data_IF_082245948787
#
_entry.id   IF_082245948787
#
_cell.length_a   1.000
_cell.length_b   1.000
_cell.length_c   1.000
_cell.angle_alpha   90.00
_cell.angle_beta   90.00
_cell.angle_gamma   90.00
#
_symmetry.space_group_name_H-M   'P 1'
#
loop_
_entity.id
_entity.type
_entity.pdbx_description
1 polymer ?
#
# COMPACT_ATOMS: atom_id res chain seq x y z
N UNK A 1 45.63 -12.11 33.67
CA UNK A 1 45.83 -11.11 32.51
C UNK A 1 44.15 -10.41 32.73
N UNK A 2 44.24 -9.21 33.55
CA UNK A 2 42.97 -8.80 34.30
C UNK A 2 42.14 -7.64 32.73
N UNK A 3 41.20 -8.17 32.37
CA UNK A 3 40.97 -7.25 31.12
C UNK A 3 40.28 -6.00 32.14
N UNK A 4 40.32 -4.88 31.38
CA UNK A 4 39.94 -3.29 32.20
C UNK A 4 38.35 -3.32 32.02
N UNK A 5 37.84 -3.27 33.24
CA UNK A 5 36.38 -2.85 33.11
C UNK A 5 35.93 -2.21 32.73
N UNK A 6 36.85 -0.92 32.46
CA UNK A 6 36.15 0.82 31.16
C UNK A 6 36.09 0.15 29.92
N UNK A 7 37.05 -0.92 29.10
CA UNK A 7 36.86 -1.10 27.77
C UNK A 7 35.25 -2.40 27.46
N UNK A 8 35.03 -2.61 28.47
CA UNK A 8 33.47 -3.89 28.67
C UNK A 8 32.63 -2.73 28.78
N UNK A 9 32.51 -1.87 29.49
CA UNK A 9 31.28 -0.32 29.52
C UNK A 9 31.39 -0.05 28.48
N UNK A 10 32.13 0.58 27.31
CA UNK A 10 32.05 0.98 26.34
C UNK A 10 31.88 0.41 25.17
N UNK A 11 32.47 -0.83 25.42
CA UNK A 11 31.47 -1.98 24.08
C UNK A 11 29.79 -2.36 24.42
N UNK A 12 29.62 -2.22 25.19
CA UNK A 12 28.07 -2.43 25.62
C UNK A 12 27.43 -1.09 24.90
N UNK A 13 27.80 0.16 25.18
CA UNK A 13 27.34 0.99 24.94
C UNK A 13 27.13 1.43 23.26
N UNK A 14 28.31 0.77 22.41
CA UNK A 14 28.33 1.29 21.08
C UNK A 14 27.22 0.34 20.44
N UNK A 15 26.82 -0.84 20.82
CA UNK A 15 26.23 -2.26 20.52
C UNK A 15 24.59 -1.43 20.60
N UNK A 16 24.42 -1.17 21.81
CA UNK A 16 22.82 -0.35 22.15
C UNK A 16 22.55 1.01 21.29
N UNK A 17 23.65 1.72 20.29
CA UNK A 17 23.30 2.37 19.65
C UNK A 17 23.13 2.02 18.55
N UNK A 18 23.47 0.72 17.43
CA UNK A 18 23.35 0.18 16.41
C UNK A 18 21.76 -0.54 16.48
N UNK A 19 21.41 -0.67 17.49
CA UNK A 19 19.66 -1.47 17.77
C UNK A 19 19.07 -0.73 17.26
N UNK A 20 19.43 0.82 17.51
CA UNK A 20 18.33 2.05 17.90
C UNK A 20 18.32 2.59 15.70
N UNK A 21 18.78 2.23 15.36
CA UNK A 21 19.16 2.60 13.83
C UNK A 21 18.05 1.71 12.88
N UNK A 22 17.28 0.33 13.28
CA UNK A 22 16.93 -0.90 13.03
C UNK A 22 14.90 -0.27 12.77
N UNK A 23 14.88 0.65 13.70
CA UNK A 23 13.33 1.07 14.27
C UNK A 23 12.88 2.15 13.27
N UNK A 24 13.63 2.90 12.40
CA UNK A 24 13.42 4.16 11.65
C UNK A 24 13.24 3.98 9.52
N UNK A 25 12.87 3.06 9.22
CA UNK A 25 12.87 2.90 7.66
C UNK A 25 12.17 1.70 7.17
N UNK A 26 11.66 0.63 8.37
CA UNK A 26 10.86 -0.59 7.19
C UNK A 26 9.14 -0.34 8.27
N UNK A 27 8.44 0.57 7.22
CA UNK A 27 6.89 0.39 7.13
C UNK A 27 6.97 -1.15 6.18
N UNK A 28 6.60 -1.80 6.84
CA UNK A 28 6.03 -3.31 6.38
C UNK A 28 4.87 -3.54 5.52
N UNK A 29 5.76 -2.71 3.72
CA UNK A 29 4.96 -2.98 2.58
C UNK A 29 5.28 -4.18 1.75
N UNK A 30 4.25 -5.00 2.24
CA UNK A 30 3.96 -6.16 1.35
C UNK A 30 3.84 -6.04 -0.30
N UNK A 31 4.11 -7.15 -1.54
CA UNK A 31 4.90 -6.36 -2.38
C UNK A 31 4.20 -7.77 -3.50
N UNK A 32 2.88 -7.25 -4.56
CA UNK A 32 2.42 -7.80 -5.53
C UNK A 32 3.07 -8.52 -6.34
N UNK A 33 3.14 -9.67 -6.98
CA UNK A 33 3.95 -9.99 -8.46
C UNK A 33 3.50 -8.78 -9.33
N UNK A 34 2.72 -8.08 -9.52
CA UNK A 34 2.53 -7.13 -10.73
C UNK A 34 3.24 -5.44 -9.80
N UNK A 35 4.21 -6.13 -9.07
CA UNK A 35 4.80 -4.70 -8.22
C UNK A 35 4.47 -3.40 -7.40
N UNK A 36 2.99 -4.31 -7.17
CA UNK A 36 2.08 -2.37 -6.37
C UNK A 36 2.99 -3.03 -4.68
N UNK A 37 3.27 -2.08 -4.17
CA UNK A 37 3.51 -2.28 -2.58
C UNK A 37 2.28 -1.50 -1.61
N UNK A 38 2.03 -2.64 -0.70
CA UNK A 38 0.94 -2.41 -0.04
C UNK A 38 0.75 -3.08 1.60
N UNK A 39 -0.07 -2.02 2.23
CA UNK A 39 0.01 -2.64 3.61
C UNK A 39 -1.66 -2.53 4.16
N UNK A 40 -2.10 -3.64 4.14
CA UNK A 40 -3.53 -4.15 5.18
C UNK A 40 -3.38 -3.54 6.60
N UNK A 41 -4.36 -2.63 6.71
CA UNK A 41 -4.51 -2.44 8.34
C UNK A 41 -6.10 -3.23 8.57
N UNK A 42 -6.04 -4.32 9.52
CA UNK A 42 -7.44 -5.19 9.70
C UNK A 42 -8.00 -4.54 10.34
N UNK A 43 -9.27 -4.78 10.25
CA UNK A 43 -10.36 -4.20 11.40
C UNK A 43 -10.04 -5.24 12.88
N UNK A 44 -9.90 -6.37 13.00
CA UNK A 44 -9.89 -7.33 13.37
C UNK A 44 -10.89 -8.67 13.01
N UNK A 45 -11.74 -8.39 12.06
CA UNK A 45 -13.43 -8.96 11.46
C UNK A 45 -12.37 -10.00 10.60
N UNK A 46 -13.04 -11.28 10.35
CA UNK A 46 -12.68 -11.96 9.59
C UNK A 46 -13.56 -12.55 8.35
N UNK A 47 -14.22 -11.47 8.21
CA UNK A 47 -15.35 -11.88 6.67
C UNK A 47 -14.26 -11.39 5.15
N UNK A 48 -13.74 -12.43 4.46
CA UNK A 48 -13.18 -12.34 3.61
C UNK A 48 -14.24 -11.75 2.07
N UNK A 49 -13.79 -11.10 1.27
CA UNK A 49 -14.65 -11.04 -0.18
C UNK A 49 -14.36 -12.28 -0.84
N UNK A 50 -15.47 -12.46 -1.29
CA UNK A 50 -15.41 -13.55 -1.99
C UNK A 50 -15.44 -13.15 -3.75
N UNK A 51 -14.36 -14.14 -4.50
CA UNK A 51 -14.33 -14.16 -5.87
C UNK A 51 -15.93 -13.90 -6.97
N UNK A 52 -15.87 -12.75 -7.47
CA UNK A 52 -17.34 -12.29 -7.74
C UNK A 52 -17.92 -11.43 -7.65
N UNK A 53 -17.76 -11.53 -6.37
CA UNK A 53 -18.45 -10.03 -5.59
C UNK A 53 -18.14 -8.71 -6.02
N UNK A 54 -18.66 -7.68 -6.03
CA UNK A 54 -18.36 -6.19 -5.82
C UNK A 54 -18.28 -5.59 -4.25
N UNK A 55 -17.36 -4.97 -4.45
CA UNK A 55 -16.85 -3.80 -3.43
C UNK A 55 -16.57 -2.77 -3.43
N UNK A 56 -17.40 -1.76 -2.59
CA UNK A 56 -17.51 -0.72 -2.69
C UNK A 56 -16.30 0.15 -1.72
N UNK A 57 -15.82 1.24 -2.36
CA UNK A 57 -14.58 1.96 -1.42
C UNK A 57 -14.26 2.95 -1.69
N UNK A 58 -14.06 3.94 -0.72
CA UNK A 58 -13.73 5.16 -0.94
C UNK A 58 -12.30 5.31 -0.82
N UNK A 59 -11.29 6.53 -1.54
CA UNK A 59 -9.55 6.32 -1.56
C UNK A 59 -9.05 7.75 -1.99
N UNK A 60 -8.34 7.96 -1.53
CA UNK A 60 -7.57 9.61 -2.10
C UNK A 60 -6.59 8.55 -2.73
N UNK A 61 -6.28 9.25 -3.81
CA UNK A 61 -4.86 8.95 -4.92
C UNK A 61 -4.55 10.39 -4.93
N UNK A 62 -2.64 10.18 -4.65
CA UNK A 62 -1.98 11.22 -4.14
C UNK A 62 -0.62 11.28 -5.13
N UNK A 63 -0.16 11.94 -5.69
CA UNK A 63 1.33 12.14 -6.32
C UNK A 63 2.15 13.51 -5.64
N UNK A 64 3.67 13.45 -5.01
CA UNK A 64 3.83 14.15 -4.83
C UNK A 64 3.10 14.93 -3.60
N UNK A 65 2.57 16.25 -3.74
CA UNK A 65 1.63 17.31 -3.03
C UNK A 65 0.12 17.28 -3.51
N UNK A 66 -0.09 16.51 -4.70
CA UNK A 66 -1.40 16.79 -5.42
C UNK A 66 -1.84 15.87 -5.18
N UNK A 67 -3.08 15.86 -5.01
CA UNK A 67 -4.45 15.26 -4.82
C UNK A 67 -4.66 14.67 -5.91
N UNK A 68 -4.86 13.65 -6.82
CA UNK A 68 -5.54 13.10 -7.77
C UNK A 68 -6.85 13.06 -8.14
N UNK A 69 -7.26 12.33 -7.06
CA UNK A 69 -8.64 11.90 -6.64
C UNK A 69 -8.92 11.92 -5.34
N UNK A 70 -10.23 11.98 -4.73
CA UNK A 70 -10.49 12.25 -3.28
C UNK A 70 -11.87 11.74 -3.21
N UNK A 71 -12.31 10.70 -3.05
CA UNK A 71 -13.31 10.05 -3.07
C UNK A 71 -14.45 10.02 -1.64
N UNK A 72 -13.56 10.39 -0.85
CA UNK A 72 -14.18 11.17 0.33
C UNK A 72 -15.00 12.10 0.22
N UNK A 73 -15.23 13.04 -0.70
CA UNK A 73 -15.80 14.36 -0.78
C UNK A 73 -16.73 14.14 -2.03
N UNK A 74 -16.88 13.02 -2.52
CA UNK A 74 -17.25 12.53 -3.88
C UNK A 74 -18.27 10.84 -3.88
N UNK A 75 -18.54 10.59 -5.11
CA UNK A 75 -19.26 9.43 -5.09
C UNK A 75 -17.99 8.05 -4.79
N UNK A 76 -18.35 6.57 -4.59
CA UNK A 76 -17.71 5.76 -3.96
C UNK A 76 -17.14 5.11 -5.58
N UNK A 77 -15.89 4.71 -5.66
CA UNK A 77 -15.37 3.43 -6.20
C UNK A 77 -16.27 2.32 -5.91
N UNK A 78 -16.52 1.18 -7.34
CA UNK A 78 -16.53 0.38 -7.52
C UNK A 78 -16.15 -0.77 -7.77
N UNK A 79 -15.47 -2.18 -7.49
CA UNK A 79 -14.80 -2.65 -8.21
C UNK A 79 -15.45 -4.40 -8.01
N UNK A 80 -14.90 -5.34 -8.89
CA UNK A 80 -15.45 -6.77 -8.66
C UNK A 80 -14.46 -7.27 -8.18
N UNK A 81 -14.91 -8.29 -7.60
CA UNK A 81 -13.12 -9.53 -7.15
C UNK A 81 -13.01 -10.62 -8.11
N UNK A 82 -12.61 -10.27 -9.14
CA UNK A 82 -12.25 -10.92 -10.23
C UNK A 82 -11.21 -11.50 -10.37
N UNK A 83 -10.67 -12.92 -9.49
CA UNK A 83 -9.88 -13.93 -9.39
C UNK A 83 -9.02 -14.44 -10.80
N UNK A 84 -9.63 -13.98 -12.09
CA UNK A 84 -9.11 -14.52 -13.37
C UNK A 84 -8.30 -13.08 -13.95
N UNK A 85 -8.67 -12.53 -13.42
CA UNK A 85 -7.43 -11.05 -14.04
C UNK A 85 -6.44 -11.17 -12.96
N UNK A 86 -5.21 -11.50 -13.51
CA UNK A 86 -4.42 -11.60 -12.49
C UNK A 86 -3.20 -10.57 -13.14
N UNK A 87 -2.61 -10.40 -12.47
CA UNK A 87 -1.24 -8.78 -11.97
C UNK A 87 -1.74 -7.48 -12.76
N UNK A 88 -2.91 -7.39 -12.59
CA UNK A 88 -3.91 -6.33 -13.12
C UNK A 88 -2.68 -4.88 -12.77
N UNK A 89 -2.25 -4.90 -12.07
CA UNK A 89 -1.37 -3.67 -11.39
C UNK A 89 -2.61 -2.68 -10.83
N UNK A 90 -3.60 -3.23 -9.88
CA UNK A 90 -4.24 -2.19 -9.56
C UNK A 90 -4.55 -2.86 -7.81
N UNK A 91 -5.66 -2.35 -7.59
CA UNK A 91 -5.81 -2.99 -5.84
C UNK A 91 -6.63 -4.44 -5.66
N UNK A 92 -7.17 -4.67 -7.21
CA UNK A 92 -7.65 -6.23 -7.01
C UNK A 92 -6.36 -7.20 -7.02
N UNK A 93 -4.99 -6.90 -6.93
CA UNK A 93 -3.88 -7.87 -6.92
C UNK A 93 -3.98 -8.47 -5.40
N UNK A 94 -4.13 -7.85 -4.33
CA UNK A 94 -3.93 -7.79 -2.95
C UNK A 94 -5.68 -8.50 -2.49
N UNK A 95 -6.59 -8.30 -3.09
CA UNK A 95 -8.03 -8.04 -2.79
C UNK A 95 -8.40 -9.40 -1.90
N UNK A 96 -7.56 -10.08 -2.48
CA UNK A 96 -7.98 -11.78 -1.52
C UNK A 96 -7.37 -12.12 -0.08
N UNK A 97 -6.73 -10.86 0.11
CA UNK A 97 -5.93 -10.34 1.25
C UNK A 97 -6.58 -9.78 2.36
N UNK A 98 -7.99 -9.07 1.78
CA UNK A 98 -8.38 -8.22 2.80
C UNK A 98 -9.93 -9.02 3.06
N UNK A 99 -10.17 -7.99 4.21
CA UNK A 99 -11.18 -8.28 5.02
C UNK A 99 -12.41 -7.28 4.51
N UNK A 100 -13.74 -7.65 4.91
CA UNK A 100 -14.91 -6.56 5.00
C UNK A 100 -14.82 -5.37 5.80
N UNK A 101 -14.63 -4.04 5.72
CA UNK A 101 -13.93 -3.21 6.61
C UNK A 101 -12.54 -2.88 6.94
N UNK A 102 -11.16 -3.65 6.22
CA UNK A 102 -10.32 -3.50 6.62
C UNK A 102 -10.25 -2.04 5.88
N UNK A 103 -8.67 -1.15 6.35
CA UNK A 103 -7.80 0.03 5.55
C UNK A 103 -7.00 -0.44 4.64
N UNK A 104 -6.45 -0.01 3.38
CA UNK A 104 -5.50 -0.25 2.97
C UNK A 104 -4.26 1.28 2.32
N UNK A 105 -3.25 1.03 2.79
CA UNK A 105 -2.49 2.24 1.91
C UNK A 105 -1.52 1.29 0.77
N UNK A 106 -1.84 1.41 -0.57
CA UNK A 106 -1.11 1.36 -1.46
C UNK A 106 -0.08 2.19 -2.51
N UNK A 107 1.20 1.47 -3.55
CA UNK A 107 1.80 2.48 -3.76
C UNK A 107 1.95 1.88 -5.22
N UNK A 108 1.80 2.36 -5.83
CA UNK A 108 1.42 1.88 -7.95
C UNK A 108 2.92 3.15 -8.73
N UNK A 109 3.83 1.90 -9.17
CA UNK A 109 5.26 3.11 -9.97
C UNK A 109 3.91 3.53 -10.96
N UNK A 110 4.39 4.67 -11.46
CA UNK A 110 4.21 5.50 -12.99
C UNK A 110 4.76 4.73 -14.10
N UNK A 111 6.12 4.80 -13.93
CA UNK A 111 6.82 4.08 -15.11
C UNK A 111 5.82 2.82 -15.49
N UNK A 112 5.89 1.91 -14.12
CA UNK A 112 5.02 0.84 -14.90
C UNK A 112 3.50 0.59 -15.22
N UNK A 113 2.89 1.62 -14.94
CA UNK A 113 1.54 2.28 -14.90
C UNK A 113 1.74 2.84 -16.65
N UNK A 114 2.79 3.35 -17.16
CA UNK A 114 3.10 3.85 -18.51
C UNK A 114 3.30 2.72 -19.46
N UNK A 115 3.99 1.77 -19.02
CA UNK A 115 4.48 1.01 -19.52
C UNK A 115 3.61 -0.27 -19.84
N UNK A 116 2.46 -0.31 -19.44
CA UNK A 116 0.79 -1.39 -19.06
C UNK A 116 0.11 -0.76 -20.30
N UNK A 117 0.27 0.84 -20.39
CA UNK A 117 -0.25 1.45 -20.70
C UNK A 117 -1.32 2.32 -20.24
N UNK A 118 -1.63 2.28 -19.18
CA UNK A 118 -2.74 2.69 -18.24
C UNK A 118 -2.64 4.12 -17.96
N UNK A 119 -1.57 4.65 -18.42
CA UNK A 119 -1.39 6.72 -18.63
C UNK A 119 -0.48 6.62 -19.56
N UNK A 120 0.05 8.07 -19.79
CA UNK A 120 0.74 8.71 -20.50
C UNK A 120 1.60 9.61 -19.38
N UNK A 121 2.69 10.25 -19.67
CA UNK A 121 3.68 11.22 -18.83
C UNK A 121 3.10 12.53 -19.29
N UNK A 122 3.27 12.82 -18.23
CA UNK A 122 2.74 14.41 -18.32
C UNK A 122 3.49 15.51 -17.39
N UNK A 123 2.77 16.58 -17.00
CA UNK A 123 3.33 17.50 -15.76
C UNK A 123 3.09 16.81 -14.44
N UNK A 124 2.09 16.03 -14.50
CA UNK A 124 1.41 15.57 -13.54
C UNK A 124 2.44 13.97 -13.00
N UNK A 125 2.21 12.96 -14.19
CA UNK A 125 2.87 11.79 -14.27
C UNK A 125 4.03 11.63 -14.86
N UNK A 126 5.26 11.54 -14.24
CA UNK A 126 6.65 12.29 -14.68
C UNK A 126 6.81 10.92 -14.45
N UNK A 127 8.18 10.75 -14.94
CA UNK A 127 9.03 9.90 -15.69
C UNK A 127 10.63 9.35 -14.47
N UNK A 128 10.27 8.42 -13.94
CA UNK A 128 11.37 8.10 -12.67
C UNK A 128 11.36 9.36 -11.14
N UNK A 129 12.01 8.75 -10.29
CA UNK A 129 11.87 9.18 -8.82
C UNK A 129 11.15 8.99 -8.04
N UNK A 130 11.29 9.73 -6.55
CA UNK A 130 9.77 9.60 -5.58
C UNK A 130 8.21 10.08 -6.47
N UNK A 131 8.56 11.32 -6.97
CA UNK A 131 7.55 11.36 -7.48
C UNK A 131 6.58 10.07 -8.56
N UNK A 132 7.45 9.60 -9.13
CA UNK A 132 6.73 8.56 -9.86
C UNK A 132 6.00 7.33 -9.16
N UNK A 133 5.85 7.69 -8.00
CA UNK A 133 4.68 7.14 -6.72
C UNK A 133 3.47 7.37 -6.39
N UNK A 134 2.59 6.73 -7.16
CA UNK A 134 1.09 7.22 -6.79
C UNK A 134 0.50 6.41 -5.69
N UNK A 135 0.35 7.07 -4.79
CA UNK A 135 0.23 6.37 -3.17
C UNK A 135 -1.64 6.54 -3.04
N UNK A 136 -1.99 5.40 -2.58
CA UNK A 136 -3.63 5.42 -2.98
C UNK A 136 -3.75 4.91 -0.89
N UNK A 137 -5.04 5.74 -0.50
CA UNK A 137 -5.53 5.49 0.93
C UNK A 137 -7.04 5.33 0.84
N UNK A 138 -7.28 3.77 0.79
CA UNK A 138 -8.89 3.16 1.02
C UNK A 138 -8.70 3.20 3.02
N UNK A 139 -9.70 3.47 3.23
CA UNK A 139 -9.88 3.95 4.68
C UNK A 139 -12.03 3.33 4.65
N UNK A 140 -12.83 3.25 3.67
CA UNK A 140 -13.75 2.11 3.69
C UNK A 140 -13.64 1.15 2.33
N UNK A 141 -13.99 0.18 2.90
CA UNK A 141 -14.00 -1.38 2.24
C UNK A 141 -15.15 -1.78 2.57
N UNK A 142 -16.37 -2.10 1.42
CA UNK A 142 -17.22 -2.71 2.08
C UNK A 142 -17.73 -3.73 1.36
N UNK A 143 -18.53 -4.54 0.87
CA UNK A 143 -19.43 -5.15 0.29
C UNK A 143 -20.00 -4.14 -0.60
N UNK A 144 -20.60 -3.96 -1.83
CA UNK A 144 -21.50 -3.19 -2.49
C UNK A 144 -22.67 -4.43 -2.30
N UNK A 145 -23.64 -3.86 -1.86
CA UNK A 145 -24.82 -4.60 -1.87
C UNK A 145 -25.43 -4.36 -3.09
N UNK A 146 -26.28 -5.77 -3.84
CA UNK A 146 -26.76 -5.92 -4.68
C UNK A 146 -28.25 -4.94 -4.34
N UNK A 147 -28.19 -4.15 -4.74
CA UNK A 147 -29.93 -3.16 -4.53
C UNK A 147 -30.70 -3.63 -6.26
N UNK A 148 -30.39 -5.10 -6.54
CA UNK A 148 -31.64 -5.79 -7.11
C UNK A 148 -32.10 -6.59 -6.91
#
# INVERSE_FOLDING_TARGET
MKLNSKVNSLLFLTVAMAALLMGCGNADYQKTQSGILYKIFHNGKKQPVKPGQFVKLHYRATIGDSVLVDTYKHIPAYGQFDTSAKNVHDFTDFLGEMNIGDSVVFIRNVDTMQKRGYLMYNDVFKQGGYHSWLHYCIRYFQQARRNL
#
